data_IF_797530242433
#
_entry.id   IF_797530242433
#
_cell.length_a   1.000
_cell.length_b   1.000
_cell.length_c   1.000
_cell.angle_alpha   90.00
_cell.angle_beta   90.00
_cell.angle_gamma   90.00
#
_symmetry.space_group_name_H-M   'P 1'
#
loop_
_entity.id
_entity.type
_entity.pdbx_description
1 polymer ?
#
# COMPACT_ATOMS: atom_id res chain seq x y z
N UNK A 1 7.29 -21.17 26.68
CA UNK A 1 6.56 -21.66 27.14
C UNK A 1 5.62 -21.75 25.55
N UNK A 2 5.71 -23.51 24.66
CA UNK A 2 4.54 -23.07 23.70
C UNK A 2 3.06 -23.17 24.00
N UNK A 3 2.56 -22.60 23.19
CA UNK A 3 1.31 -22.16 22.96
C UNK A 3 0.97 -22.72 21.33
N UNK A 4 -0.25 -23.58 21.69
CA UNK A 4 -0.25 -24.15 20.10
C UNK A 4 -1.92 -23.85 19.74
N UNK A 5 -2.23 -23.55 18.31
CA UNK A 5 -3.93 -23.00 18.05
C UNK A 5 -4.03 -21.36 18.20
N UNK A 6 -5.34 -21.22 16.92
CA UNK A 6 -6.18 -21.93 16.15
C UNK A 6 -5.60 -21.52 14.51
N UNK A 7 -6.10 -22.16 13.48
CA UNK A 7 -6.02 -22.42 12.17
C UNK A 7 -6.03 -21.00 10.77
N UNK A 8 -5.85 -20.48 11.94
CA UNK A 8 -6.09 -18.58 11.12
C UNK A 8 -4.59 -17.91 10.68
N UNK A 9 -3.72 -18.45 10.98
CA UNK A 9 -2.04 -17.75 11.02
C UNK A 9 -1.80 -18.71 9.96
N UNK A 10 -1.76 -17.69 8.67
CA UNK A 10 -1.22 -18.10 7.43
C UNK A 10 0.25 -18.55 7.29
N UNK A 11 1.37 -19.37 7.54
CA UNK A 11 2.66 -19.50 7.67
C UNK A 11 3.23 -18.72 6.56
N UNK A 12 2.66 -17.18 5.57
CA UNK A 12 3.98 -16.66 4.83
C UNK A 12 4.11 -15.40 5.92
N UNK A 13 3.05 -14.84 7.21
CA UNK A 13 3.55 -13.72 7.64
C UNK A 13 4.13 -14.06 8.51
N UNK A 14 4.97 -15.17 8.69
CA UNK A 14 5.98 -16.09 9.65
C UNK A 14 7.47 -16.19 8.57
N UNK A 15 7.09 -16.28 7.22
CA UNK A 15 8.56 -16.48 6.53
C UNK A 15 9.20 -15.21 6.07
N UNK A 16 8.49 -13.99 6.33
CA UNK A 16 9.28 -12.85 5.48
C UNK A 16 9.60 -12.08 7.00
N UNK A 17 9.87 -12.62 7.93
CA UNK A 17 10.37 -13.02 9.40
C UNK A 17 11.76 -13.49 9.35
N UNK A 18 11.33 -14.64 9.13
CA UNK A 18 12.61 -15.90 9.15
C UNK A 18 13.71 -15.40 8.26
N UNK A 19 13.75 -14.66 7.70
CA UNK A 19 15.05 -13.94 7.25
C UNK A 19 15.36 -13.28 7.93
N UNK A 20 14.74 -12.40 9.02
CA UNK A 20 15.39 -11.50 9.94
C UNK A 20 16.34 -12.02 11.52
N UNK A 21 15.84 -13.38 11.08
CA UNK A 21 15.82 -14.18 12.48
C UNK A 21 16.50 -15.57 11.95
N UNK A 22 17.23 -15.40 10.69
CA UNK A 22 17.90 -16.62 10.14
C UNK A 22 19.13 -17.32 11.16
N UNK A 23 19.90 -16.80 11.92
CA UNK A 23 20.77 -17.40 12.70
C UNK A 23 19.82 -17.61 14.66
N UNK A 24 18.57 -17.57 14.52
CA UNK A 24 17.59 -18.21 15.60
C UNK A 24 16.38 -19.01 14.76
N UNK A 25 16.98 -19.59 13.71
CA UNK A 25 15.94 -20.11 12.94
C UNK A 25 15.74 -21.58 13.22
N UNK A 26 16.38 -22.18 14.22
CA UNK A 26 15.94 -23.09 14.93
C UNK A 26 14.59 -23.32 15.71
N UNK A 27 14.20 -22.33 15.60
CA UNK A 27 12.39 -21.99 16.13
C UNK A 27 11.37 -21.39 15.52
N UNK A 28 10.65 -22.49 15.13
CA UNK A 28 9.16 -21.75 14.87
C UNK A 28 8.65 -20.26 15.09
N UNK A 29 9.12 -18.99 14.97
CA UNK A 29 8.07 -18.37 15.41
C UNK A 29 6.69 -18.22 15.06
N UNK A 30 5.60 -18.96 15.79
CA UNK A 30 4.53 -18.85 15.61
C UNK A 30 3.31 -17.86 15.56
N UNK A 31 3.66 -16.92 16.65
CA UNK A 31 3.01 -15.69 17.25
C UNK A 31 3.86 -14.86 17.68
N UNK A 32 3.56 -13.61 17.08
CA UNK A 32 4.47 -11.87 17.22
C UNK A 32 3.31 -11.20 18.05
N UNK A 33 3.64 -10.79 18.96
CA UNK A 33 2.96 -9.23 19.25
C UNK A 33 3.13 -8.63 18.06
N UNK A 34 2.14 -8.23 17.51
CA UNK A 34 1.91 -7.18 15.97
C UNK A 34 1.30 -5.83 16.56
N UNK A 35 1.07 -5.33 18.15
CA UNK A 35 0.83 -4.20 18.39
C UNK A 35 2.28 -3.53 18.67
N UNK A 36 2.96 -4.04 19.63
CA UNK A 36 4.58 -3.85 19.57
C UNK A 36 5.39 -3.51 18.13
N UNK A 37 4.87 -4.58 17.34
CA UNK A 37 5.94 -4.50 15.90
C UNK A 37 5.70 -3.26 15.78
N UNK A 38 4.44 -2.98 15.64
CA UNK A 38 3.77 -1.73 15.25
C UNK A 38 4.25 -0.22 15.56
N UNK A 39 3.73 -0.35 16.77
CA UNK A 39 4.44 0.57 17.84
C UNK A 39 5.75 1.20 17.29
N UNK A 40 6.71 0.00 17.54
CA UNK A 40 7.95 0.43 17.58
C UNK A 40 8.17 1.03 16.29
N UNK A 41 7.26 0.37 15.19
CA UNK A 41 8.06 1.06 13.56
C UNK A 41 7.33 2.33 13.52
N UNK A 42 6.26 2.63 14.12
CA UNK A 42 5.54 4.12 14.09
C UNK A 42 6.89 5.17 15.14
N UNK A 43 7.24 4.50 16.11
CA UNK A 43 8.22 4.97 16.75
C UNK A 43 9.62 5.40 16.23
N UNK A 44 10.05 4.59 15.60
CA UNK A 44 11.21 4.37 14.45
C UNK A 44 11.24 5.39 13.24
N UNK A 45 9.84 6.57 13.16
CA UNK A 45 10.04 7.15 11.90
C UNK A 45 9.22 8.44 12.43
N UNK A 46 9.33 8.96 13.64
CA UNK A 46 9.37 10.16 14.38
C UNK A 46 7.42 10.25 14.67
N UNK A 47 6.34 9.37 14.37
CA UNK A 47 5.06 9.30 14.97
C UNK A 47 4.66 9.79 16.56
N UNK A 48 3.93 10.83 16.71
CA UNK A 48 3.55 11.06 18.41
C UNK A 48 2.63 10.06 18.54
N UNK A 49 2.12 9.75 19.96
CA UNK A 49 1.45 8.77 19.95
C UNK A 49 1.53 7.12 19.44
N UNK A 50 2.41 6.51 19.14
CA UNK A 50 2.54 5.27 18.56
C UNK A 50 1.69 4.21 18.66
N UNK A 51 1.68 4.56 20.43
CA UNK A 51 0.66 3.48 20.49
C UNK A 51 -0.74 3.33 20.44
N UNK A 52 -1.31 4.76 20.24
CA UNK A 52 -2.81 4.96 20.19
C UNK A 52 -3.02 4.66 18.44
N UNK A 53 -1.99 5.00 17.85
CA UNK A 53 -2.17 5.11 16.09
C UNK A 53 -1.77 3.38 15.82
N UNK A 54 -0.88 2.64 16.68
CA UNK A 54 -0.43 0.79 16.28
C UNK A 54 -2.08 0.31 16.94
N UNK A 55 -2.90 1.01 17.78
CA UNK A 55 -3.99 -0.01 18.03
C UNK A 55 -5.03 0.19 17.04
N UNK A 56 -5.00 1.64 16.20
CA UNK A 56 -6.18 2.26 15.47
C UNK A 56 -5.59 1.42 13.76
N UNK A 57 -4.42 1.17 13.49
CA UNK A 57 -3.92 0.59 12.21
C UNK A 57 -4.56 -0.97 12.27
N UNK A 58 -4.23 -1.43 13.53
CA UNK A 58 -4.35 -3.11 13.89
C UNK A 58 -6.03 -3.36 13.77
N UNK A 59 -7.14 -2.16 14.46
CA UNK A 59 -8.47 -2.61 14.38
C UNK A 59 -9.31 -1.80 12.97
N UNK A 60 -8.12 -1.22 12.74
CA UNK A 60 -8.67 -1.00 10.62
C UNK A 60 -8.46 -2.05 10.14
N UNK A 61 -7.11 -2.67 10.18
CA UNK A 61 -6.53 -4.15 9.80
C UNK A 61 -7.34 -5.01 9.85
N UNK A 62 -8.18 -5.53 11.10
CA UNK A 62 -8.88 -6.41 11.61
C UNK A 62 -10.60 -6.57 10.78
N UNK A 63 -10.75 -5.25 10.87
CA UNK A 63 -12.09 -4.54 10.20
C UNK A 63 -11.89 -4.88 8.72
N UNK A 64 -11.32 -3.87 8.10
CA UNK A 64 -10.57 -4.03 6.62
C UNK A 64 -11.04 -5.58 6.20
N UNK A 65 -10.40 -6.72 6.56
CA UNK A 65 -10.04 -8.12 6.36
C UNK A 65 -11.82 -9.12 6.55
N UNK A 66 -12.26 -8.34 7.80
CA UNK A 66 -13.69 -9.29 7.91
C UNK A 66 -14.74 -8.74 6.70
N UNK A 67 -14.58 -7.25 6.23
CA UNK A 67 -15.41 -6.41 5.13
C UNK A 67 -14.80 -6.98 3.94
N UNK A 68 -13.67 -6.43 3.73
CA UNK A 68 -13.40 -6.90 2.35
C UNK A 68 -12.56 -8.08 1.69
N UNK A 69 -12.18 -9.43 2.58
CA UNK A 69 -11.58 -10.53 2.15
C UNK A 69 -12.95 -11.45 2.11
N UNK A 70 -14.04 -11.08 2.57
CA UNK A 70 -14.97 -12.03 2.30
C UNK A 70 -15.66 -11.20 0.84
N UNK A 71 -15.52 -10.71 0.58
CA UNK A 71 -16.08 -10.12 -1.33
C UNK A 71 -14.73 -10.43 -2.36
N UNK A 72 -13.64 -10.92 -2.06
CA UNK A 72 -12.92 -11.48 -2.62
C UNK A 72 -12.64 -12.64 -2.66
N UNK A 73 -13.40 -13.74 -3.53
CA UNK A 73 -13.35 -14.79 -3.90
C UNK A 73 -12.52 -15.20 -4.72
N UNK A 74 -12.06 -14.25 -5.20
CA UNK A 74 -11.12 -14.98 -6.51
C UNK A 74 -9.55 -14.47 -6.15
N UNK A 75 -9.12 -13.80 -5.22
CA UNK A 75 -7.69 -13.72 -4.28
C UNK A 75 -6.85 -14.82 -4.47
N UNK A 76 -6.42 -15.90 -5.66
CA UNK A 76 -5.39 -17.03 -5.69
C UNK A 76 -4.43 -16.70 -4.91
N UNK A 77 -4.70 -17.36 -3.23
CA UNK A 77 -3.44 -18.48 -2.57
C UNK A 77 -2.34 -17.53 -1.50
N UNK A 78 -1.94 -16.07 -2.50
CA UNK A 78 -0.53 -15.93 -2.67
C UNK A 78 -0.60 -14.37 -1.64
N UNK A 79 -1.44 -13.35 -1.78
CA UNK A 79 -1.15 -12.28 -0.92
C UNK A 79 -2.91 -12.02 -0.14
N UNK A 80 -2.75 -11.43 1.12
CA UNK A 80 -3.57 -10.89 1.86
C UNK A 80 -3.03 -9.05 1.60
N UNK A 81 -4.42 -9.02 1.42
CA UNK A 81 -4.24 -7.58 0.75
C UNK A 81 -3.56 -6.57 2.49
N UNK A 82 -4.32 -6.73 3.48
CA UNK A 82 -3.76 -6.48 4.76
C UNK A 82 -2.51 -7.56 4.77
N UNK A 83 -1.33 -7.59 4.49
CA UNK A 83 -0.57 -8.54 5.18
C UNK A 83 0.70 -7.08 5.84
N UNK A 84 1.64 -7.66 6.57
CA UNK A 84 2.35 -7.14 7.52
C UNK A 84 3.04 -5.97 6.43
N UNK A 85 3.59 -6.19 5.01
CA UNK A 85 4.39 -5.91 4.43
C UNK A 85 3.43 -4.28 3.86
N UNK A 86 2.24 -4.34 3.26
CA UNK A 86 1.04 -3.56 3.36
C UNK A 86 1.24 -2.54 4.78
N UNK A 87 1.53 -3.11 5.68
CA UNK A 87 1.35 -2.10 6.63
C UNK A 87 2.54 -1.12 6.79
N UNK A 88 3.65 -1.84 6.78
CA UNK A 88 4.79 -1.36 6.39
C UNK A 88 5.37 -0.20 5.18
N UNK A 89 4.68 -0.39 3.79
CA UNK A 89 4.98 0.20 2.75
C UNK A 89 3.66 1.27 3.30
N UNK A 90 2.86 1.50 4.30
CA UNK A 90 2.05 2.26 4.23
C UNK A 90 2.52 3.33 5.41
N UNK A 91 2.60 2.51 6.48
CA UNK A 91 3.66 3.90 7.65
C UNK A 91 5.12 4.28 6.53
N UNK A 92 5.60 3.87 5.88
CA UNK A 92 6.36 4.44 5.11
C UNK A 92 6.34 5.44 4.22
N UNK A 93 4.77 5.61 3.40
CA UNK A 93 4.59 6.64 2.48
C UNK A 93 3.96 7.52 3.99
N UNK A 94 3.58 7.30 5.11
CA UNK A 94 2.69 8.13 5.57
C UNK A 94 4.13 8.89 6.47
N UNK A 95 4.71 8.33 6.20
CA UNK A 95 6.20 9.17 7.23
C UNK A 95 7.21 10.24 6.00
N UNK A 96 7.52 9.67 5.13
CA UNK A 96 7.84 10.00 3.97
C UNK A 96 7.13 12.05 3.68
N UNK A 97 5.63 11.81 4.79
CA UNK A 97 4.93 13.26 4.19
C UNK A 97 5.41 13.77 5.57
N UNK A 98 5.46 12.84 6.21
CA UNK A 98 5.39 13.70 7.83
C UNK A 98 6.37 14.39 8.44
N UNK A 99 7.83 14.20 7.60
CA UNK A 99 8.95 14.90 7.42
C UNK A 99 8.48 16.72 6.44
N UNK A 100 7.18 16.75 5.56
CA UNK A 100 7.17 17.44 4.59
C UNK A 100 6.45 18.54 5.46
N UNK A 101 5.30 17.89 6.43
CA UNK A 101 4.06 18.63 7.19
C UNK A 101 4.01 18.89 8.55
N UNK A 102 3.32 19.57 9.03
CA UNK A 102 2.80 19.37 10.38
C UNK A 102 1.48 19.13 10.57
N UNK A 103 1.09 17.81 10.19
CA UNK A 103 -0.29 17.56 9.68
C UNK A 103 -0.68 16.28 11.07
N UNK A 104 -1.66 16.30 10.85
CA UNK A 104 -2.11 15.25 11.72
C UNK A 104 -1.89 13.84 11.68
N UNK A 105 -1.63 13.19 12.50
CA UNK A 105 -0.68 11.88 11.64
C UNK A 105 -1.83 11.28 11.65
N UNK A 106 -3.28 10.83 12.58
CA UNK A 106 -4.08 9.96 12.24
C UNK A 106 -4.81 10.17 10.72
N UNK A 107 -4.67 11.47 10.22
CA UNK A 107 -5.01 11.58 8.81
C UNK A 107 -3.84 11.37 7.74
N UNK A 108 -2.47 11.35 7.92
CA UNK A 108 -1.44 10.97 7.19
C UNK A 108 -1.58 9.42 7.48
N UNK A 109 -1.78 8.64 7.73
CA UNK A 109 -2.04 7.42 7.89
C UNK A 109 -3.41 6.97 7.09
N UNK A 110 -4.63 7.55 7.43
CA UNK A 110 -5.59 7.33 6.73
C UNK A 110 -5.53 8.02 5.16
N UNK A 111 -4.28 8.60 4.71
CA UNK A 111 -4.61 9.23 3.27
C UNK A 111 -3.44 8.37 3.01
N UNK A 112 -2.74 7.36 3.96
CA UNK A 112 -1.53 6.91 3.19
C UNK A 112 -2.01 5.44 2.61
N UNK A 113 -3.06 4.50 3.70
CA UNK A 113 -3.51 3.44 3.88
C UNK A 113 -4.62 3.37 2.34
N UNK A 114 -5.54 4.66 1.94
CA UNK A 114 -6.14 4.94 0.96
C UNK A 114 -5.47 5.02 -0.46
N UNK A 115 -3.91 5.57 -0.60
CA UNK A 115 -3.14 5.87 -1.86
C UNK A 115 -2.61 4.09 -1.55
N UNK A 116 -2.10 3.25 -0.58
CA UNK A 116 -1.53 2.26 -0.82
C UNK A 116 -2.60 1.22 -1.58
N UNK A 117 -4.11 0.97 -1.20
CA UNK A 117 -5.35 0.31 -1.50
C UNK A 117 -5.99 0.86 -3.34
N UNK A 118 -5.79 1.95 -3.10
CA UNK A 118 -6.48 2.28 -4.53
C UNK A 118 -5.96 1.75 -5.69
N UNK A 119 -4.39 1.38 -5.76
CA UNK A 119 -3.80 0.81 -7.14
C UNK A 119 -4.08 -0.93 -7.16
N UNK A 120 -4.50 -0.93 -5.59
CA UNK A 120 -4.39 -2.83 -5.53
C UNK A 120 -6.25 -3.72 -5.40
N UNK A 121 -6.98 -2.30 -4.88
CA UNK A 121 -8.66 -2.82 -4.88
C UNK A 121 -9.51 -2.27 -6.15
N UNK A 122 -11.28 -2.66 -5.98
CA UNK A 122 -11.71 -2.05 -6.92
C UNK A 122 -12.51 -1.02 -6.65
N UNK A 123 -13.13 0.31 -7.02
CA UNK A 123 -13.40 0.87 -6.91
C UNK A 123 -14.65 0.98 -5.55
N UNK A 124 -15.40 0.05 -5.88
CA UNK A 124 -16.42 -0.33 -4.52
C UNK A 124 -16.10 -0.55 -3.52
N UNK A 125 -14.71 -1.64 -3.39
CA UNK A 125 -14.03 -1.42 -2.21
C UNK A 125 -13.29 -1.06 -1.57
N UNK A 126 -12.37 0.29 -2.57
CA UNK A 126 -12.13 1.86 -2.40
C UNK A 126 -13.28 2.41 -1.57
N UNK A 127 -14.04 2.69 -1.75
CA UNK A 127 -15.08 3.48 -0.73
C UNK A 127 -15.90 2.70 -0.12
N UNK A 128 -15.92 1.17 0.59
CA UNK A 128 -15.71 0.68 1.77
C UNK A 128 -14.76 1.05 2.72
N UNK A 129 -13.68 0.70 2.33
CA UNK A 129 -12.27 1.26 3.13
C UNK A 129 -12.27 2.54 3.07
N UNK A 130 -13.01 3.22 2.63
CA UNK A 130 -12.53 5.05 2.92
C UNK A 130 -13.71 4.94 3.60
N UNK A 131 -14.91 4.44 3.92
CA UNK A 131 -15.68 4.52 4.85
C UNK A 131 -15.51 3.93 6.27
N UNK A 132 -14.26 3.22 6.42
CA UNK A 132 -13.65 2.19 7.48
C UNK A 132 -12.91 3.33 7.94
N UNK A 133 -11.80 3.61 7.16
CA UNK A 133 -10.74 4.55 6.97
C UNK A 133 -11.29 6.02 8.07
N UNK A 134 -12.42 6.60 7.47
CA UNK A 134 -12.99 7.51 8.39
C UNK A 134 -13.91 7.55 9.97
N UNK A 135 -14.74 6.03 9.87
CA UNK A 135 -14.75 5.73 11.29
C UNK A 135 -13.68 5.61 12.03
N UNK A 136 -12.68 4.75 11.88
CA UNK A 136 -11.64 4.79 12.47
C UNK A 136 -10.48 5.96 13.27
N UNK A 137 -10.32 6.97 12.17
CA UNK A 137 -9.50 8.03 12.19
C UNK A 137 -10.28 9.27 11.75
N UNK A 138 -11.06 9.29 12.42
CA UNK A 138 -12.24 10.42 12.49
C UNK A 138 -11.73 11.32 12.75
N UNK A 139 -11.26 12.92 12.35
CA UNK A 139 -10.73 14.29 12.60
C UNK A 139 -11.75 15.15 13.02
N UNK A 140 -12.21 15.97 13.71
CA UNK A 140 -13.43 16.56 14.21
C UNK A 140 -13.49 17.63 13.17
N UNK A 141 -12.64 17.78 11.89
CA UNK A 141 -12.55 18.74 11.09
C UNK A 141 -12.99 17.89 9.46
N UNK A 142 -13.86 17.70 9.01
CA UNK A 142 -14.71 17.57 7.68
C UNK A 142 -13.96 18.31 6.63
N UNK A 143 -12.78 18.28 6.55
CA UNK A 143 -11.89 18.51 5.22
C UNK A 143 -12.53 16.92 4.59
N UNK A 144 -12.73 16.54 3.99
CA UNK A 144 -13.16 14.91 3.27
C UNK A 144 -11.64 14.64 2.97
N UNK A 145 -11.26 13.13 3.53
CA UNK A 145 -10.28 12.62 2.67
C UNK A 145 -11.02 12.47 1.66
N UNK A 146 -10.24 12.81 -0.19
CA UNK A 146 -9.99 12.92 -0.96
C UNK A 146 -8.96 12.16 -0.79
N UNK A 147 -8.44 11.11 -1.40
CA UNK A 147 -7.84 10.15 -1.69
C UNK A 147 -7.29 10.83 -3.24
N UNK A 148 -7.12 12.14 -3.08
CA UNK A 148 -6.77 12.68 -4.67
C UNK A 148 -5.04 11.58 -5.24
N UNK A 149 -5.35 11.10 -5.98
CA UNK A 149 -3.96 10.30 -6.86
C UNK A 149 -4.19 11.56 -7.63
N UNK A 150 -3.10 12.54 -6.91
CA UNK A 150 -3.26 13.76 -7.17
C UNK A 150 -1.47 13.73 -7.97
N UNK A 151 -1.63 12.79 -9.35
CA UNK A 151 -0.49 12.01 -9.58
C UNK A 151 0.52 13.70 -10.15
N UNK A 152 1.38 13.50 -10.00
CA UNK A 152 1.89 15.29 -10.22
C UNK A 152 2.15 15.15 -11.99
N UNK A 153 1.66 16.62 -11.83
CA UNK A 153 1.61 16.49 -13.29
C UNK A 153 2.77 16.50 -14.15
N UNK A 154 4.03 16.84 -13.81
CA UNK A 154 5.14 16.41 -14.74
C UNK A 154 4.77 14.92 -14.82
N UNK A 155 4.52 14.35 -14.31
CA UNK A 155 4.67 12.28 -14.50
C UNK A 155 3.73 12.43 -15.43
N UNK A 156 2.68 12.69 -15.50
CA UNK A 156 1.49 12.70 -16.75
C UNK A 156 2.06 12.75 -17.79
N UNK A 157 2.41 14.03 -18.23
CA UNK A 157 3.09 14.76 -19.30
C UNK A 157 4.66 13.85 -19.80
N UNK A 158 5.22 13.43 -19.11
CA UNK A 158 6.54 12.54 -19.26
C UNK A 158 5.90 11.16 -19.89
N UNK A 159 5.11 10.31 -19.32
CA UNK A 159 4.18 9.66 -19.78
C UNK A 159 4.16 9.50 -21.15
N UNK A 160 3.34 11.01 -21.52
CA UNK A 160 2.89 11.04 -22.84
C UNK A 160 4.04 11.33 -23.70
N UNK A 161 5.06 11.56 -24.00
CA UNK A 161 6.61 12.11 -24.06
C UNK A 161 6.68 10.65 -24.59
N UNK A 162 6.59 9.68 -23.76
CA UNK A 162 7.03 8.38 -23.37
C UNK A 162 6.62 7.45 -24.49
N UNK A 163 5.29 7.45 -24.47
CA UNK A 163 4.33 6.94 -25.32
C UNK A 163 4.12 7.08 -26.64
N UNK A 164 4.92 8.31 -27.07
CA UNK A 164 4.55 9.00 -27.98
C UNK A 164 5.58 8.66 -29.33
N UNK A 165 7.00 8.24 -27.97
CA UNK A 165 8.67 7.82 -28.37
C UNK A 165 8.67 6.57 -29.02
N UNK A 166 7.03 5.35 -28.38
CA UNK A 166 7.52 3.92 -28.24
C UNK A 166 6.29 3.88 -29.13
N UNK A 167 5.95 5.12 -30.12
CA UNK A 167 4.51 5.37 -31.37
C UNK A 167 3.18 4.40 -30.79
N UNK A 168 3.14 4.51 -29.24
CA UNK A 168 1.56 4.46 -28.74
C UNK A 168 0.70 5.57 -28.72
N UNK A 169 -0.16 5.36 -29.08
CA UNK A 169 -1.51 6.40 -28.60
C UNK A 169 -1.93 6.94 -27.25
N UNK A 170 -1.49 8.03 -26.67
CA UNK A 170 -1.55 7.96 -25.12
C UNK A 170 -2.75 8.40 -25.01
N UNK A 171 -3.80 7.25 -24.83
CA UNK A 171 -5.32 6.99 -24.14
C UNK A 171 -4.94 7.97 -22.72
N UNK A 172 -6.01 8.44 -22.41
CA UNK A 172 -6.38 8.63 -20.91
C UNK A 172 -6.46 7.18 -19.92
N UNK A 173 -6.63 6.14 -20.56
CA UNK A 173 -6.61 4.76 -19.67
C UNK A 173 -5.44 4.29 -20.08
N UNK A 174 -4.38 4.69 -20.67
CA UNK A 174 -3.14 4.12 -20.29
C UNK A 174 -2.55 5.36 -19.63
N UNK A 175 -2.43 5.90 -19.74
CA UNK A 175 -1.71 7.23 -18.77
C UNK A 175 -2.27 6.69 -17.47
N UNK A 176 -3.36 6.51 -17.11
CA UNK A 176 -3.78 6.38 -15.90
C UNK A 176 -3.51 4.88 -15.18
N UNK A 177 -3.40 4.11 -16.42
CA UNK A 177 -2.65 2.62 -15.46
C UNK A 177 -0.94 3.03 -15.41
N UNK A 178 -1.01 3.57 -16.24
CA UNK A 178 0.68 3.54 -16.40
C UNK A 178 1.10 4.61 -15.04
N UNK A 179 0.54 5.39 -14.54
CA UNK A 179 0.73 6.20 -13.42
C UNK A 179 0.36 5.40 -11.88
N UNK A 180 -0.76 5.03 -12.12
CA UNK A 180 -1.06 3.89 -11.47
C UNK A 180 0.00 2.69 -10.80
N UNK A 181 1.17 2.47 -12.08
CA UNK A 181 1.88 1.25 -11.95
C UNK A 181 2.88 2.05 -11.08
N UNK A 182 3.31 3.54 -12.08
CA UNK A 182 4.55 4.34 -11.39
C UNK A 182 4.13 4.45 -9.62
N UNK A 183 3.14 4.99 -9.05
CA UNK A 183 2.56 4.42 -7.68
C UNK A 183 2.64 3.69 -7.08
N UNK A 184 2.40 2.29 -7.28
CA UNK A 184 2.80 0.99 -7.18
C UNK A 184 4.02 0.76 -6.81
N UNK A 185 4.96 1.09 -7.48
CA UNK A 185 6.36 1.06 -7.29
C UNK A 185 6.99 1.73 -6.59
N UNK A 186 6.62 2.76 -6.03
CA UNK A 186 7.02 4.30 -5.01
C UNK A 186 6.93 3.63 -3.70
N UNK A 187 5.80 2.49 -3.49
CA UNK A 187 5.30 2.19 -2.40
C UNK A 187 5.68 0.72 -2.31
N UNK A 188 6.41 0.02 -2.93
CA UNK A 188 6.60 -1.35 -3.24
C UNK A 188 8.06 -2.05 -4.12
N UNK A 189 8.90 -2.83 -3.52
CA UNK A 189 10.12 -3.54 -4.14
C UNK A 189 9.68 -3.48 -5.74
N UNK A 190 8.50 -4.56 -5.53
CA UNK A 190 7.62 -5.10 -7.05
C UNK A 190 6.33 -5.18 -6.98
N UNK A 191 6.17 -4.69 -8.31
CA UNK A 191 4.94 -5.09 -8.14
C UNK A 191 4.24 -6.08 -9.52
N UNK A 192 3.17 -6.40 -9.04
CA UNK A 192 2.42 -7.33 -9.94
C UNK A 192 1.50 -6.78 -10.68
N UNK A 193 1.08 -7.10 -12.42
CA UNK A 193 -0.11 -6.42 -13.34
C UNK A 193 -0.90 -7.73 -13.34
N UNK A 194 -1.89 -7.52 -12.97
CA UNK A 194 -2.90 -8.23 -13.40
C UNK A 194 -3.96 -8.17 -13.91
N UNK A 195 -4.32 -8.65 -15.39
CA UNK A 195 -5.39 -8.54 -16.03
C UNK A 195 -4.94 -9.98 -17.55
N UNK A 196 -5.98 -9.92 -18.52
CA UNK A 196 -6.03 -11.12 -19.58
C UNK A 196 -5.19 -10.55 -20.00
N UNK A 197 -4.92 -11.71 -21.06
CA UNK A 197 -3.58 -11.10 -22.27
C UNK A 197 -4.10 -9.78 -23.28
N UNK A 198 -3.09 -9.12 -24.08
CA UNK A 198 -3.67 -8.22 -24.49
C UNK A 198 -3.86 -6.79 -24.49
N UNK A 199 -4.34 -6.90 -22.78
CA UNK A 199 -4.89 -5.44 -22.45
C UNK A 199 -3.76 -4.61 -21.95
N UNK A 200 -2.01 -4.42 -22.78
CA UNK A 200 -1.31 -3.74 -22.93
C UNK A 200 -0.04 -3.82 -21.42
N UNK A 201 -0.63 -4.28 -20.73
CA UNK A 201 0.03 -4.58 -19.41
C UNK A 201 2.32 -4.46 -19.41
N UNK A 202 2.51 -5.63 -20.96
CA UNK A 202 3.95 -5.03 -21.47
C UNK A 202 4.12 -3.76 -21.95
N UNK A 203 3.06 -3.11 -22.07
CA UNK A 203 3.04 -1.76 -23.02
C UNK A 203 3.24 -0.79 -21.76
N UNK A 204 2.32 -0.90 -20.47
CA UNK A 204 2.97 -0.08 -19.70
C UNK A 204 3.74 -0.06 -19.01
N UNK A 205 4.56 -0.91 -18.72
CA UNK A 205 6.03 -1.41 -18.43
C UNK A 205 7.18 -0.55 -19.37
N UNK A 206 7.14 -0.73 -20.31
CA UNK A 206 7.85 0.19 -21.42
C UNK A 206 7.75 1.36 -21.57
N UNK A 207 6.31 2.13 -21.18
CA UNK A 207 6.36 3.11 -21.47
C UNK A 207 6.42 3.61 -20.07
N UNK A 208 6.91 3.04 -18.68
CA UNK A 208 6.77 3.35 -17.57
C UNK A 208 8.54 3.76 -17.66
N UNK A 209 8.79 2.68 -17.67
CA UNK A 209 10.54 2.54 -17.87
C UNK A 209 10.81 4.03 -19.41
N UNK A 210 10.55 4.06 -19.82
CA UNK A 210 10.98 4.91 -20.84
C UNK A 210 10.54 6.47 -20.27
N UNK A 211 9.49 6.49 -20.15
CA UNK A 211 9.21 8.05 -19.39
C UNK A 211 10.27 8.14 -17.77
N UNK A 212 10.99 6.99 -17.45
CA UNK A 212 12.32 7.67 -16.39
C UNK A 212 13.40 7.61 -17.08
N UNK A 213 13.82 7.16 -18.35
CA UNK A 213 14.43 7.53 -18.69
C UNK A 213 14.50 8.90 -19.42
N UNK A 214 13.72 9.52 -19.62
CA UNK A 214 13.25 10.68 -20.18
C UNK A 214 13.54 11.80 -19.16
N UNK A 215 13.63 11.53 -17.98
CA UNK A 215 12.76 12.51 -17.00
C UNK A 215 13.86 11.68 -15.84
N UNK A 216 15.36 12.04 -15.56
CA UNK A 216 16.35 12.20 -14.73
C UNK A 216 15.85 12.73 -13.54
N UNK A 217 14.97 13.28 -13.46
CA UNK A 217 14.18 13.82 -11.90
C UNK A 217 13.80 13.08 -11.16
N UNK A 218 13.62 11.82 -11.50
CA UNK A 218 12.84 11.34 -10.59
C UNK A 218 13.56 9.44 -9.92
N UNK A 219 14.78 9.58 -10.06
CA UNK A 219 16.03 8.76 -9.23
C UNK A 219 16.11 9.27 -7.65
#
# INVERSE_FOLDING_TARGET
>A
MFVVFPSSVRMRDAEEIRVWTESLSHFAIVQWDQSCIVEALLMSRGFTDPRHLAKQLLILREHARSTLDVSIRSLSVYESLFSFSALKAVINDAASQLALRNIDHKRLIGEAVLRYFSVRVGETQLKDLEAIVKSIFASDNETGLQARISIRPDLQESIRVAARALHFIPRQAMIDSVSSLATALTSSVSTVLVGPSGVGKTTSYQVLAKAFELSPAFE
#
